data_IF_313705216903
#
_entry.id   IF_313705216903
#
_cell.length_a   1.000
_cell.length_b   1.000
_cell.length_c   1.000
_cell.angle_alpha   90.00
_cell.angle_beta   90.00
_cell.angle_gamma   90.00
#
_symmetry.space_group_name_H-M   'P 1'
#
loop_
_entity.id
_entity.type
_entity.pdbx_description
1 polymer ?
#
# COMPACT_ATOMS: atom_id res chain seq x y z
N UNK A 1 0.63 -20.75 48.10
CA UNK A 1 0.47 -21.82 46.78
C UNK A 1 -0.18 -21.06 45.83
N UNK A 2 0.22 -20.02 45.16
CA UNK A 2 -0.12 -18.14 44.73
C UNK A 2 -0.05 -18.80 42.90
N UNK A 3 -1.31 -19.28 42.31
CA UNK A 3 -1.21 -19.52 40.95
C UNK A 3 -1.23 -17.54 40.26
N UNK A 4 -0.55 -17.59 39.77
CA UNK A 4 -0.21 -16.43 38.92
C UNK A 4 -0.73 -16.41 37.20
N UNK A 5 -1.74 -16.46 37.66
CA UNK A 5 -2.85 -15.85 36.22
C UNK A 5 -2.67 -14.44 36.01
N UNK A 6 -1.78 -14.38 35.50
CA UNK A 6 -2.22 -12.99 34.82
C UNK A 6 -0.73 -12.50 34.03
N UNK A 7 -1.01 -13.19 32.79
CA UNK A 7 -0.92 -11.93 31.74
C UNK A 7 -1.64 -11.86 30.20
N UNK A 8 -2.54 -12.78 30.29
CA UNK A 8 -3.75 -12.78 28.73
C UNK A 8 -4.54 -11.53 28.76
N UNK A 9 -4.54 -10.35 29.49
CA UNK A 9 -5.59 -9.35 29.30
C UNK A 9 -5.22 -8.35 28.12
N UNK A 10 -4.08 -8.66 27.76
CA UNK A 10 -3.35 -7.66 27.05
C UNK A 10 -3.25 -7.53 25.64
N UNK A 11 -3.78 -9.20 25.10
CA UNK A 11 -4.06 -8.95 23.38
C UNK A 11 -6.12 -9.32 23.09
N UNK A 12 -6.40 -8.99 23.92
CA UNK A 12 -8.19 -8.35 23.50
C UNK A 12 -7.60 -7.08 22.18
N UNK A 13 -7.43 -7.49 21.31
CA UNK A 13 -7.35 -6.95 19.85
C UNK A 13 -8.69 -6.62 20.04
N UNK A 14 -9.01 -5.26 19.86
CA UNK A 14 -10.35 -4.60 19.92
C UNK A 14 -11.25 -5.13 18.63
N UNK A 15 -12.09 -5.75 18.63
CA UNK A 15 -13.11 -6.30 17.69
C UNK A 15 -13.13 -5.04 16.46
N UNK A 16 -11.98 -5.55 15.04
CA UNK A 16 -12.58 -4.62 13.85
C UNK A 16 -13.68 -4.27 13.97
N UNK A 17 -14.53 -2.60 14.11
CA UNK A 17 -16.11 -2.83 13.83
C UNK A 17 -15.90 -2.75 12.15
N UNK A 18 -16.97 -3.55 11.46
CA UNK A 18 -17.05 -3.35 9.70
C UNK A 18 -17.72 -1.73 9.29
N UNK A 19 -17.22 -0.87 9.58
CA UNK A 19 -18.02 0.29 8.82
C UNK A 19 -17.90 0.20 7.28
N UNK A 20 -17.15 -0.43 6.28
CA UNK A 20 -17.61 -0.46 4.68
C UNK A 20 -18.45 -1.51 4.90
N UNK A 21 -19.54 -1.20 3.48
CA UNK A 21 -19.98 -2.32 2.83
C UNK A 21 -19.67 -2.17 1.17
N UNK A 22 -19.86 -3.33 0.76
CA UNK A 22 -19.33 -4.23 -0.15
C UNK A 22 -18.51 -3.41 -1.39
N UNK A 23 -20.12 -2.36 -1.45
CA UNK A 23 -19.93 -1.38 -2.65
C UNK A 23 -18.43 -0.71 -2.54
N UNK A 24 -18.38 -0.37 -1.27
CA UNK A 24 -17.84 1.11 -0.85
C UNK A 24 -15.91 0.30 -0.92
N UNK A 25 -16.40 -0.64 -0.35
CA UNK A 25 -15.12 -2.10 -0.46
C UNK A 25 -14.18 -2.22 -2.09
N UNK A 26 -15.19 -2.60 -2.68
CA UNK A 26 -14.79 -2.82 -3.90
C UNK A 26 -14.31 -1.51 -4.73
N UNK A 27 -14.91 -0.28 -4.30
CA UNK A 27 -14.29 0.55 -5.01
C UNK A 27 -13.16 1.11 -4.52
N UNK A 28 -12.98 0.73 -3.04
CA UNK A 28 -11.53 1.09 -2.57
C UNK A 28 -10.11 0.16 -3.18
N UNK A 29 -10.76 -1.23 -3.63
CA UNK A 29 -9.55 -1.99 -3.78
C UNK A 29 -9.61 -1.81 -5.77
N UNK A 30 -10.79 -1.72 -6.35
CA UNK A 30 -10.55 -1.06 -7.71
C UNK A 30 -9.27 0.16 -7.35
N UNK A 31 -9.86 1.20 -6.63
CA UNK A 31 -9.22 2.50 -6.70
C UNK A 31 -7.45 2.35 -6.22
N UNK A 32 -7.11 1.36 -5.19
CA UNK A 32 -6.31 1.34 -4.66
C UNK A 32 -5.32 0.60 -5.43
N UNK A 33 -5.67 -0.91 -6.36
CA UNK A 33 -5.01 -1.14 -7.42
C UNK A 33 -4.81 -0.41 -8.93
N UNK A 34 -5.68 -0.02 -9.33
CA UNK A 34 -5.50 1.24 -10.01
C UNK A 34 -4.37 2.03 -10.11
N UNK A 35 -4.58 2.86 -8.42
CA UNK A 35 -3.41 3.99 -8.06
C UNK A 35 -2.59 4.58 -9.20
N UNK A 36 -1.51 4.72 -8.90
CA UNK A 36 -0.32 6.09 -9.58
C UNK A 36 0.22 4.71 -10.38
N UNK A 37 0.24 3.83 -10.20
CA UNK A 37 1.13 2.97 -11.50
C UNK A 37 0.86 2.86 -12.47
N UNK A 38 -0.56 2.54 -12.80
CA UNK A 38 -1.42 2.26 -13.87
C UNK A 38 -0.78 3.45 -15.39
N UNK A 39 -0.90 4.66 -14.37
CA UNK A 39 -1.03 5.95 -15.01
C UNK A 39 0.44 6.70 -15.34
N UNK A 40 1.26 6.04 -14.05
CA UNK A 40 2.82 7.41 -14.26
C UNK A 40 3.46 5.70 -14.94
N UNK A 41 3.84 4.89 -14.70
CA UNK A 41 4.58 4.22 -15.16
C UNK A 41 4.65 3.59 -16.41
N UNK A 42 3.25 3.53 -16.69
CA UNK A 42 3.17 2.93 -18.36
C UNK A 42 3.50 3.90 -19.28
N UNK A 43 3.85 4.70 -19.24
CA UNK A 43 4.43 5.87 -20.11
C UNK A 43 5.91 5.77 -20.25
N UNK A 44 6.25 5.69 -18.83
CA UNK A 44 7.62 5.14 -18.45
C UNK A 44 8.16 4.02 -19.20
N UNK A 45 8.03 3.09 -18.82
CA UNK A 45 8.24 1.54 -19.35
C UNK A 45 8.17 1.68 -21.17
N UNK A 46 6.97 2.64 -21.66
CA UNK A 46 6.90 2.31 -22.83
C UNK A 46 7.83 3.23 -23.82
N UNK A 47 8.76 4.28 -23.05
CA UNK A 47 9.59 4.73 -23.58
C UNK A 47 11.18 4.18 -23.68
N UNK A 48 11.19 3.35 -22.51
CA UNK A 48 12.59 2.34 -22.60
C UNK A 48 12.38 1.22 -23.03
N UNK A 49 11.01 0.34 -23.42
CA UNK A 49 10.80 -0.97 -23.75
C UNK A 49 10.36 -0.83 -25.16
N UNK A 50 9.91 0.20 -25.33
CA UNK A 50 9.23 0.44 -27.11
C UNK A 50 8.18 -0.34 -27.48
N UNK A 51 7.93 -1.11 -28.05
CA UNK A 51 6.78 -1.76 -29.01
C UNK A 51 6.87 -3.26 -27.90
N UNK A 52 7.65 -3.42 -27.06
CA UNK A 52 7.81 -4.57 -25.89
C UNK A 52 7.19 -4.53 -24.62
N UNK A 53 6.62 -3.39 -24.18
CA UNK A 53 6.11 -2.85 -23.08
C UNK A 53 5.17 -3.58 -22.42
N UNK A 54 4.35 -4.73 -22.90
CA UNK A 54 3.67 -5.27 -22.49
C UNK A 54 4.26 -6.65 -21.50
N UNK A 55 5.40 -7.09 -22.21
CA UNK A 55 6.05 -7.78 -21.50
C UNK A 55 6.66 -7.88 -19.87
N UNK A 56 7.15 -6.85 -19.66
CA UNK A 56 7.37 -6.27 -18.25
C UNK A 56 5.92 -6.57 -17.17
N UNK A 57 5.13 -5.82 -18.32
CA UNK A 57 3.74 -6.18 -17.36
C UNK A 57 3.13 -7.32 -17.17
N UNK A 58 3.53 -8.17 -17.78
CA UNK A 58 3.47 -9.65 -18.25
C UNK A 58 4.11 -10.65 -17.24
N UNK A 59 5.40 -10.31 -16.80
CA UNK A 59 6.42 -10.72 -15.65
C UNK A 59 5.71 -10.61 -14.56
N UNK A 60 5.32 -8.89 -14.48
CA UNK A 60 5.22 -8.42 -13.17
C UNK A 60 3.83 -9.32 -12.92
N UNK A 61 2.89 -9.13 -14.05
CA UNK A 61 1.57 -9.95 -13.35
C UNK A 61 1.75 -10.97 -12.82
N UNK A 62 2.93 -12.08 -13.50
CA UNK A 62 2.96 -13.25 -13.42
C UNK A 62 3.54 -13.64 -11.22
N UNK A 63 4.18 -12.74 -11.31
CA UNK A 63 4.95 -12.90 -9.93
C UNK A 63 4.26 -12.20 -9.14
N UNK A 64 2.75 -10.88 -8.93
CA UNK A 64 1.95 -10.96 -8.36
C UNK A 64 0.82 -11.93 -8.07
N UNK A 65 0.57 -12.48 -9.39
CA UNK A 65 -0.39 -13.82 -8.91
C UNK A 65 -0.17 -15.03 -8.10
N UNK A 66 1.27 -14.97 -8.05
CA UNK A 66 2.22 -16.21 -7.14
C UNK A 66 1.87 -15.48 -5.70
N UNK A 67 2.16 -14.10 -5.86
CA UNK A 67 2.44 -14.21 -4.17
C UNK A 67 0.65 -13.54 -3.75
N UNK A 68 -0.23 -13.53 -4.97
CA UNK A 68 -1.74 -13.38 -4.58
C UNK A 68 -2.22 -14.58 -3.67
N UNK A 69 -1.69 -15.83 -4.57
CA UNK A 69 -2.24 -17.12 -4.34
C UNK A 69 -1.55 -17.91 -2.62
N UNK A 70 -0.47 -17.27 -2.59
CA UNK A 70 -0.05 -17.27 -0.97
C UNK A 70 -0.78 -16.66 0.25
N UNK A 71 -0.81 -15.26 -0.31
CA UNK A 71 -1.46 -14.13 0.50
C UNK A 71 -3.30 -14.72 0.89
N UNK A 72 -3.97 -15.63 -0.13
CA UNK A 72 -5.24 -16.15 -0.45
C UNK A 72 -4.97 -17.30 0.77
N UNK A 73 -4.43 -17.88 0.85
CA UNK A 73 -3.97 -18.74 1.76
C UNK A 73 -4.12 -18.75 3.48
N UNK A 74 -3.30 -17.73 3.18
CA UNK A 74 -2.60 -16.85 4.70
C UNK A 74 -4.15 -15.98 5.29
N UNK A 75 -4.45 -15.09 4.66
CA UNK A 75 -6.09 -14.64 4.73
C UNK A 75 -6.97 -15.71 5.69
N UNK A 76 -7.24 -16.58 4.71
CA UNK A 76 -8.32 -17.38 4.90
C UNK A 76 -7.51 -18.29 6.28
N UNK A 77 -6.73 -18.71 6.94
CA UNK A 77 -5.88 -18.98 7.64
C UNK A 77 -5.57 -18.16 9.04
N UNK A 78 -5.74 -16.50 9.07
CA UNK A 78 -5.39 -15.85 10.12
C UNK A 78 -6.46 -14.87 9.60
N UNK A 79 -7.74 -14.28 9.67
CA UNK A 79 -8.05 -13.92 9.76
C UNK A 79 -8.31 -12.03 10.44
N UNK A 80 -7.34 -11.43 10.70
CA UNK A 80 -6.59 -10.24 11.29
C UNK A 80 -6.15 -9.60 10.52
N UNK A 81 -6.18 -8.04 11.43
CA UNK A 81 -5.56 -7.03 10.66
C UNK A 81 -4.52 -6.83 10.67
N UNK A 82 -3.38 -7.43 11.07
CA UNK A 82 -2.00 -7.48 10.75
C UNK A 82 -1.22 -7.31 10.10
N UNK A 83 -1.55 -8.15 8.62
CA UNK A 83 -1.18 -8.37 7.50
C UNK A 83 -0.07 -9.13 7.63
N UNK A 84 1.26 -8.38 6.32
CA UNK A 84 2.50 -9.46 6.27
C UNK A 84 3.28 -9.82 7.32
N UNK A 85 3.29 -8.83 8.47
CA UNK A 85 4.11 -8.44 10.13
C UNK A 85 3.53 -10.07 10.80
N UNK A 86 1.70 -10.00 10.64
CA UNK A 86 1.57 -11.34 11.39
C UNK A 86 1.96 -12.54 10.59
N UNK A 87 1.98 -12.46 9.52
CA UNK A 87 2.28 -13.95 9.10
C UNK A 87 3.60 -14.06 9.15
N UNK A 88 4.62 -13.79 8.84
CA UNK A 88 5.73 -13.82 9.25
C UNK A 88 6.00 -13.92 10.94
N UNK A 89 5.69 -13.52 11.68
CA UNK A 89 5.55 -13.70 13.00
C UNK A 89 4.59 -14.86 13.28
N UNK A 90 3.94 -15.65 13.05
CA UNK A 90 3.13 -17.00 13.15
C UNK A 90 4.51 -17.70 12.26
N UNK A 91 5.07 -17.57 11.43
CA UNK A 91 5.94 -18.59 10.69
C UNK A 91 7.40 -18.46 11.28
N UNK A 92 7.71 -17.52 12.07
CA UNK A 92 9.05 -17.54 12.25
C UNK A 92 9.54 -17.33 14.14
N UNK A 93 8.01 -16.75 14.30
CA UNK A 93 8.58 -16.75 15.69
C UNK A 93 9.70 -15.64 16.34
N UNK A 94 10.32 -14.87 14.81
CA UNK A 94 11.52 -14.26 15.39
C UNK A 94 11.00 -12.47 15.15
N UNK A 95 11.03 -11.71 16.60
CA UNK A 95 10.11 -10.47 16.44
C UNK A 95 11.54 -9.59 15.85
N UNK A 96 12.71 -9.79 15.48
CA UNK A 96 13.39 -9.09 14.49
C UNK A 96 12.73 -8.98 13.28
N UNK A 97 12.84 -10.22 12.73
CA UNK A 97 12.18 -10.60 11.40
C UNK A 97 10.91 -9.88 10.99
N UNK A 98 10.34 -9.75 12.18
CA UNK A 98 9.05 -9.34 12.24
C UNK A 98 8.65 -7.56 12.21
N UNK A 99 10.03 -7.11 12.54
CA UNK A 99 10.03 -5.65 12.51
C UNK A 99 10.58 -5.48 11.45
N UNK A 100 11.38 -5.91 10.70
CA UNK A 100 11.80 -5.82 9.20
C UNK A 100 10.67 -5.24 8.52
N UNK A 101 9.86 -6.82 8.73
CA UNK A 101 8.81 -7.05 7.69
C UNK A 101 8.08 -5.74 7.62
N UNK A 102 7.61 -5.17 9.30
CA UNK A 102 6.66 -4.15 9.63
C UNK A 102 7.19 -2.94 8.99
N UNK A 103 8.47 -2.85 9.01
CA UNK A 103 9.14 -1.21 8.84
C UNK A 103 9.36 -1.30 7.54
N UNK A 104 9.43 -2.69 6.43
CA UNK A 104 9.67 -2.27 5.18
C UNK A 104 8.11 -1.96 4.71
N UNK A 105 7.11 -2.67 4.86
CA UNK A 105 5.93 -2.53 4.36
C UNK A 105 5.28 -0.71 4.76
N UNK A 106 5.77 -0.51 6.05
CA UNK A 106 5.58 1.27 6.50
C UNK A 106 6.23 1.95 5.07
N UNK A 107 7.63 1.73 4.71
CA UNK A 107 8.62 2.29 3.53
C UNK A 107 7.82 2.23 2.54
N UNK A 108 7.01 1.00 2.26
CA UNK A 108 6.82 1.16 1.07
C UNK A 108 5.29 2.19 0.99
N UNK A 109 4.40 2.07 1.50
CA UNK A 109 3.25 2.91 1.80
C UNK A 109 3.59 4.37 1.78
N UNK A 110 4.32 4.73 2.27
CA UNK A 110 4.83 6.23 2.25
C UNK A 110 5.52 6.07 1.36
N UNK A 111 6.19 5.69 0.46
CA UNK A 111 6.81 6.01 -0.60
C UNK A 111 5.76 5.83 -1.63
N UNK A 112 4.77 5.05 -1.67
CA UNK A 112 3.70 5.03 -2.53
C UNK A 112 2.20 6.26 -2.39
N UNK A 113 2.16 6.57 -1.58
CA UNK A 113 1.85 7.94 -1.08
C UNK A 113 2.41 9.03 -1.32
N UNK A 114 3.83 9.22 -1.33
CA UNK A 114 4.75 10.39 -2.20
C UNK A 114 4.45 10.33 -3.61
N UNK A 115 4.40 9.33 -3.76
CA UNK A 115 4.89 9.34 -5.56
C UNK A 115 2.93 9.77 -6.34
N UNK A 116 2.12 9.11 -5.09
CA UNK A 116 0.59 9.40 -5.80
C UNK A 116 0.72 10.82 -5.42
N UNK A 117 0.96 11.63 -4.68
CA UNK A 117 1.17 13.14 -4.34
C UNK A 117 1.61 13.48 -5.45
N UNK A 118 2.66 13.98 -5.63
CA UNK A 118 3.81 13.74 -6.62
C UNK A 118 3.27 13.95 -8.02
N UNK A 119 2.71 12.67 -8.67
CA UNK A 119 1.61 12.31 -9.58
C UNK A 119 0.80 13.28 -9.77
N UNK A 120 -0.21 13.35 -8.76
CA UNK A 120 -1.47 14.10 -8.66
C UNK A 120 -0.96 16.05 -8.77
N UNK A 121 0.08 16.19 -8.42
CA UNK A 121 0.71 17.41 -8.33
C UNK A 121 0.53 17.98 -9.72
N UNK A 122 1.71 16.79 -10.38
CA UNK A 122 2.02 17.16 -12.13
C UNK A 122 0.81 17.30 -12.89
N UNK A 123 -0.35 16.16 -12.48
CA UNK A 123 -1.44 16.68 -13.58
C UNK A 123 -2.20 16.90 -13.40
N UNK A 124 -2.43 17.86 -12.27
CA UNK A 124 -3.28 19.22 -11.63
C UNK A 124 -2.53 20.23 -12.27
N UNK A 125 -1.03 20.91 -12.35
CA UNK A 125 -0.66 21.80 -12.60
C UNK A 125 -0.44 21.96 -14.47
N UNK A 126 -0.75 20.52 -15.12
CA UNK A 126 -0.93 20.06 -16.41
C UNK A 126 -2.04 20.22 -16.86
N UNK A 127 -3.33 20.15 -16.21
CA UNK A 127 -4.55 20.53 -16.53
C UNK A 127 -4.71 22.27 -16.42
N UNK A 128 -4.13 22.94 -15.29
CA UNK A 128 -4.47 24.45 -15.42
C UNK A 128 -3.36 24.73 -16.87
N UNK A 129 -2.92 23.75 -17.56
CA UNK A 129 -1.45 24.49 -18.33
C UNK A 129 -0.68 25.14 -17.82
N UNK A 130 -0.19 25.08 -16.95
CA UNK A 130 1.07 25.73 -15.93
C UNK A 130 2.15 24.70 -16.08
N UNK A 131 3.48 25.59 -16.86
CA UNK A 131 4.34 24.64 -16.96
C UNK A 131 5.30 24.44 -14.97
N UNK A 132 5.03 23.56 -14.50
CA UNK A 132 5.34 23.84 -13.14
C UNK A 132 6.98 22.89 -13.21
N UNK A 133 8.18 23.71 -12.79
CA UNK A 133 9.26 23.06 -12.24
C UNK A 133 9.11 22.16 -11.18
N UNK A 134 10.36 21.11 -10.92
CA UNK A 134 10.07 20.05 -10.46
C UNK A 134 9.85 20.42 -8.63
N UNK A 135 10.72 22.05 -8.06
CA UNK A 135 10.29 22.41 -7.19
C UNK A 135 8.52 22.61 -6.94
N UNK A 136 8.26 22.63 -7.82
CA UNK A 136 6.58 23.49 -7.62
C UNK A 136 5.81 22.07 -7.83
N UNK A 137 5.99 21.20 -8.34
CA UNK A 137 5.23 19.81 -7.97
C UNK A 137 5.59 19.48 -7.00
N UNK A 138 6.65 19.46 -6.07
CA UNK A 138 7.13 18.93 -4.65
C UNK A 138 6.36 19.48 -3.90
N UNK A 139 6.20 21.22 -3.78
CA UNK A 139 5.08 22.11 -2.95
C UNK A 139 4.20 21.70 -2.93
N UNK A 140 3.23 21.35 -4.40
CA UNK A 140 1.96 20.87 -4.59
C UNK A 140 1.73 19.53 -4.09
N UNK A 141 2.30 18.45 -3.99
CA UNK A 141 2.39 17.31 -3.25
C UNK A 141 2.69 17.55 -1.77
N UNK A 142 3.24 18.15 -1.19
CA UNK A 142 3.58 18.43 0.25
C UNK A 142 2.17 19.59 0.37
N UNK A 143 1.33 20.09 0.20
CA UNK A 143 0.26 21.02 0.10
C UNK A 143 -1.06 19.87 0.52
N UNK A 144 -0.92 19.01 -0.74
CA UNK A 144 -1.94 18.25 -1.04
C UNK A 144 -1.85 17.46 0.32
N UNK A 145 -0.73 16.99 0.61
CA UNK A 145 -0.45 15.92 1.47
C UNK A 145 -0.98 16.52 3.29
N UNK A 146 -0.91 17.66 3.18
CA UNK A 146 -1.01 18.34 4.35
C UNK A 146 -2.39 18.71 4.50
N UNK A 147 -3.12 19.31 3.57
CA UNK A 147 -4.53 19.52 3.37
C UNK A 147 -5.77 17.57 3.93
N UNK A 148 -4.77 16.44 3.15
CA UNK A 148 -5.06 15.24 3.57
C UNK A 148 -5.25 15.13 4.88
N UNK A 149 -3.88 15.30 5.54
CA UNK A 149 -4.12 15.33 6.99
C UNK A 149 -5.14 16.12 7.69
N UNK A 150 -5.09 17.19 6.85
CA UNK A 150 -5.91 18.07 8.17
C UNK A 150 -7.22 17.97 7.68
N UNK A 151 -8.06 16.87 7.00
CA UNK A 151 -9.84 16.74 6.94
C UNK A 151 -9.34 15.64 7.62
N UNK A 152 -8.74 14.58 7.96
CA UNK A 152 -8.95 13.41 8.37
C UNK A 152 -8.60 13.25 9.95
#
# INVERSE_FOLDING_TARGET
>A
MATNDAPDAAQQSAPLKRVMGPKLLLLFIVGDILGTGVYALTGQVAKEVGGAAWLPFLVAFGVALLTALSYLELVTKYPKAAGAALYVHKAFGVHFLTFIVCFTVMCSGLTSAATASQAFAANLFAAFGIEADKAWITTGALGFMALVMLVN
#
